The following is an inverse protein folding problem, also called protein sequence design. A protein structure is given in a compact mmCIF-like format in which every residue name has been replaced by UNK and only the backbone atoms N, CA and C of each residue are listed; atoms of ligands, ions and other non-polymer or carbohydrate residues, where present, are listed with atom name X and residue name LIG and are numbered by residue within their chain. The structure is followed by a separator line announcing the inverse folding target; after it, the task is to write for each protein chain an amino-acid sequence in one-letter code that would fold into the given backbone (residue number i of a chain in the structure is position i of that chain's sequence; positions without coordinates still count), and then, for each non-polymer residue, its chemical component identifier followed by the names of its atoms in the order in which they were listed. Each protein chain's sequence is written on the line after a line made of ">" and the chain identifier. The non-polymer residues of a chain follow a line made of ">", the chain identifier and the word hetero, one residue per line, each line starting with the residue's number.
data_IF_042806836269
#
_entry.id   IF_042806836269
#
_cell.length_a   1.000
_cell.length_b   1.000
_cell.length_c   1.000
_cell.angle_alpha   90.00
_cell.angle_beta   90.00
_cell.angle_gamma   90.00
#
_symmetry.space_group_name_H-M   'P 1'
#
loop_
_entity.id
_entity.type
_entity.pdbx_description
1 polymer ?
#
# COMPACT_ATOMS: atom_id res chain seq x y z
N UNK A 1 -44.76 36.47 -23.37
CA UNK A 1 -45.74 35.00 -23.15
C UNK A 1 -44.95 33.73 -23.91
N UNK A 2 -44.39 33.64 -24.67
CA UNK A 2 -43.21 33.01 -25.47
C UNK A 2 -41.47 32.56 -24.81
N UNK A 3 -40.95 33.87 -24.02
CA UNK A 3 -39.73 33.95 -24.05
C UNK A 3 -39.45 33.35 -21.89
N UNK A 4 -40.97 33.06 -21.51
CA UNK A 4 -40.85 31.74 -19.80
C UNK A 4 -40.43 30.78 -20.46
N UNK A 5 -41.34 29.88 -21.44
CA UNK A 5 -41.11 28.53 -22.06
C UNK A 5 -39.27 28.70 -22.22
N UNK A 6 -38.72 29.47 -22.96
CA UNK A 6 -37.12 29.43 -22.83
C UNK A 6 -36.60 29.62 -21.92
N UNK A 7 -36.78 30.03 -20.80
CA UNK A 7 -36.12 30.30 -19.36
C UNK A 7 -36.21 28.67 -18.94
N UNK A 8 -37.26 28.07 -18.76
CA UNK A 8 -37.32 26.96 -18.55
C UNK A 8 -36.56 25.49 -18.65
N UNK A 9 -36.33 26.15 -20.13
CA UNK A 9 -35.36 24.89 -20.96
C UNK A 9 -34.35 25.24 -21.06
N UNK A 10 -34.06 25.82 -20.70
CA UNK A 10 -32.28 26.47 -20.49
C UNK A 10 -31.49 26.65 -18.93
N UNK A 11 -32.67 26.50 -18.04
CA UNK A 11 -32.14 26.07 -16.32
C UNK A 11 -31.93 24.63 -16.44
N UNK A 12 -32.33 23.41 -17.72
CA UNK A 12 -32.05 22.20 -16.72
C UNK A 12 -30.55 22.14 -17.90
N UNK A 13 -29.66 23.18 -18.47
CA UNK A 13 -28.35 22.89 -19.33
C UNK A 13 -26.91 22.94 -18.79
N UNK A 14 -27.20 23.67 -17.17
CA UNK A 14 -25.95 24.12 -16.23
C UNK A 14 -25.51 23.58 -15.47
N UNK A 15 -26.07 22.34 -14.40
CA UNK A 15 -25.99 21.41 -13.61
C UNK A 15 -26.16 19.84 -13.86
N UNK A 16 -24.86 19.45 -15.03
CA UNK A 16 -23.89 18.21 -14.90
C UNK A 16 -23.10 18.06 -15.63
N UNK A 17 -21.94 19.11 -14.77
CA UNK A 17 -20.75 18.28 -15.05
C UNK A 17 -21.33 17.41 -13.10
N UNK A 18 -21.76 16.30 -13.48
CA UNK A 18 -21.47 15.09 -12.42
C UNK A 18 -20.08 15.13 -12.45
N UNK A 19 -18.92 15.80 -11.47
CA UNK A 19 -18.18 15.39 -10.82
C UNK A 19 -17.94 14.80 -10.15
N UNK A 20 -18.56 13.70 -9.93
CA UNK A 20 -18.46 12.05 -10.02
C UNK A 20 -17.43 12.57 -11.41
N UNK A 21 -16.20 12.78 -11.11
CA UNK A 21 -14.44 11.93 -11.19
C UNK A 21 -15.07 10.34 -10.61
N UNK A 22 -15.74 9.70 -11.39
CA UNK A 22 -15.79 7.95 -11.79
C UNK A 22 -14.44 8.70 -12.64
N UNK A 23 -13.57 8.88 -12.13
CA UNK A 23 -11.83 8.64 -12.72
C UNK A 23 -11.78 6.91 -12.65
N UNK A 24 -11.62 6.31 -13.56
CA UNK A 24 -12.21 4.89 -13.79
C UNK A 24 -11.23 3.77 -13.51
N UNK A 25 -10.84 4.40 -12.51
CA UNK A 25 -9.72 3.46 -11.73
C UNK A 25 -10.39 3.32 -9.34
N UNK A 26 -11.04 2.39 -9.82
CA UNK A 26 -11.55 1.55 -8.81
C UNK A 26 -10.42 0.72 -7.50
N UNK A 27 -9.95 1.01 -7.18
CA UNK A 27 -9.25 0.20 -6.17
C UNK A 27 -9.90 -1.43 -6.08
N UNK A 28 -9.31 -1.95 -6.49
CA UNK A 28 -9.09 -3.78 -6.66
C UNK A 28 -9.66 -4.24 -8.12
N UNK A 29 -9.46 -3.42 -9.00
CA UNK A 29 -10.40 -3.63 -10.81
C UNK A 29 -8.75 -4.31 -11.09
N UNK A 30 -7.86 -4.60 -10.44
CA UNK A 30 -6.57 -5.23 -10.81
C UNK A 30 -5.61 -4.01 -11.98
N UNK A 31 -5.93 -2.98 -11.90
CA UNK A 31 -4.88 -2.23 -12.72
C UNK A 31 -4.61 -0.85 -11.38
N UNK A 32 -3.35 -0.35 -11.47
CA UNK A 32 -2.84 0.63 -10.96
C UNK A 32 -3.51 2.07 -11.93
N UNK A 33 -4.57 2.96 -11.22
CA UNK A 33 -4.65 3.72 -12.24
C UNK A 33 -4.03 5.11 -12.04
N UNK A 34 -4.50 6.25 -12.16
CA UNK A 34 -3.86 7.36 -11.93
C UNK A 34 -4.99 7.88 -10.28
N UNK A 35 -3.84 7.75 -9.65
CA UNK A 35 -4.30 8.54 -7.82
C UNK A 35 -3.97 6.89 -6.83
N UNK A 36 -3.58 6.02 -7.36
CA UNK A 36 -3.15 5.15 -6.89
C UNK A 36 -1.90 4.30 -6.96
N UNK A 37 -1.53 4.02 -5.93
CA UNK A 37 -0.03 3.29 -5.62
C UNK A 37 0.13 2.10 -5.80
N UNK A 38 -1.42 1.06 -5.83
CA UNK A 38 -1.26 -0.20 -6.22
C UNK A 38 -2.39 -0.51 -6.39
N UNK A 39 -2.74 -1.62 -6.70
CA UNK A 39 -4.25 -2.42 -6.93
C UNK A 39 -4.06 -3.97 -6.74
N UNK A 40 -4.57 -4.18 -5.24
CA UNK A 40 -4.34 -5.44 -5.00
C UNK A 40 -2.33 -6.34 -4.82
N UNK A 41 -2.61 -7.25 -5.73
CA UNK A 41 -1.09 -7.46 -5.48
C UNK A 41 -0.52 -6.89 -6.41
N UNK A 42 -0.80 -5.98 -7.50
CA UNK A 42 -0.22 -5.00 -7.98
C UNK A 42 0.52 -3.85 -7.74
N UNK A 43 1.61 -3.99 -7.31
CA UNK A 43 2.55 -2.62 -7.49
C UNK A 43 3.24 -2.09 -7.73
N UNK A 44 2.59 -1.98 -9.82
CA UNK A 44 3.67 -1.45 -10.71
C UNK A 44 4.76 -1.76 -10.24
N UNK A 45 5.27 -2.60 -9.97
CA UNK A 45 6.95 -3.19 -9.97
C UNK A 45 7.53 -2.66 -8.83
N UNK A 46 6.96 -1.84 -8.06
CA UNK A 46 7.44 -1.22 -5.93
C UNK A 46 8.00 -2.71 -5.87
N UNK A 47 8.66 -2.79 -5.17
CA UNK A 47 9.04 -3.75 -3.98
C UNK A 47 9.77 -3.27 -2.24
N UNK A 48 9.28 -3.57 -1.29
CA UNK A 48 9.99 -3.41 -0.16
C UNK A 48 11.87 -2.65 -0.59
N UNK A 49 12.86 -3.46 -0.96
CA UNK A 49 13.78 -2.82 -1.40
C UNK A 49 13.98 -1.25 -1.85
N UNK A 50 12.71 -0.88 -3.11
CA UNK A 50 12.84 0.29 -3.45
C UNK A 50 12.00 1.79 -2.32
N UNK A 51 11.89 0.87 -0.83
CA UNK A 51 10.96 1.83 0.03
C UNK A 51 12.49 1.37 0.71
N UNK A 52 13.52 0.90 0.99
CA UNK A 52 14.69 1.70 1.70
C UNK A 52 14.65 0.35 2.92
N UNK A 53 13.89 -0.31 2.56
CA UNK A 53 13.94 -1.97 3.25
C UNK A 53 15.08 -2.79 2.58
N UNK A 54 14.82 -4.16 3.13
CA UNK A 54 15.86 -5.09 2.03
C UNK A 54 14.74 -6.64 2.25
N UNK A 55 13.94 -6.80 2.02
CA UNK A 55 12.76 -7.56 1.68
C UNK A 55 11.72 -7.57 2.64
N UNK A 56 10.92 -8.56 2.90
CA UNK A 56 9.09 -8.60 2.93
C UNK A 56 8.71 -8.50 2.11
N UNK A 57 7.42 -8.37 1.93
CA UNK A 57 6.30 -8.12 1.72
C UNK A 57 5.28 -6.52 1.03
N UNK A 58 5.09 -6.08 0.33
CA UNK A 58 4.32 -4.89 0.16
C UNK A 58 2.70 -5.20 0.26
N UNK A 59 2.06 -4.65 1.05
CA UNK A 59 0.64 -4.97 0.87
C UNK A 59 -0.17 -3.34 0.33
N UNK A 60 -1.29 -3.55 -0.07
CA UNK A 60 -2.41 -2.77 -0.69
C UNK A 60 -2.96 -2.67 -0.28
N UNK A 61 -3.77 -1.59 0.61
CA UNK A 61 -4.38 -0.75 1.51
C UNK A 61 -5.66 -0.89 0.61
N UNK A 62 -6.79 -0.64 1.56
CA UNK A 62 -8.11 -0.46 1.22
C UNK A 62 -8.31 0.67 0.46
N UNK A 63 -7.53 1.56 0.40
CA UNK A 63 -7.60 2.93 0.03
C UNK A 63 -6.43 3.00 -1.30
N UNK A 64 -6.28 1.45 -1.89
CA UNK A 64 -4.93 1.53 -2.74
C UNK A 64 -3.79 2.54 -2.74
N UNK A 65 -3.47 2.51 -1.51
CA UNK A 65 -1.83 2.76 -0.56
C UNK A 65 -1.08 1.74 -0.43
N UNK A 66 0.21 1.90 -0.60
CA UNK A 66 1.33 1.24 -0.42
C UNK A 66 1.04 0.84 1.07
N UNK A 67 1.21 0.05 1.88
CA UNK A 67 1.78 -0.44 3.13
C UNK A 67 2.87 -1.07 3.15
N UNK A 68 4.05 -0.44 3.94
CA UNK A 68 5.34 -1.08 3.75
C UNK A 68 5.69 -1.57 5.58
N UNK A 69 3.88 -1.98 6.00
CA UNK A 69 4.20 -2.55 7.51
C UNK A 69 4.48 -4.40 7.30
N UNK A 70 4.42 -4.77 6.33
CA UNK A 70 4.87 -6.46 6.22
C UNK A 70 6.48 -6.06 5.45
N UNK A 71 6.88 -5.10 5.12
CA UNK A 71 8.35 -5.01 4.76
C UNK A 71 9.62 -5.14 6.34
N UNK A 72 10.87 -5.87 5.53
CA UNK A 72 11.64 -6.24 6.68
C UNK A 72 12.75 -4.71 6.42
N UNK A 73 12.62 -3.86 8.03
CA UNK A 73 13.61 -3.21 7.64
C UNK A 73 14.89 -3.72 8.10
N UNK A 74 16.03 -2.73 7.45
CA UNK A 74 17.51 -3.32 7.84
C UNK A 74 17.57 -2.50 9.56
N UNK A 75 18.27 -3.96 10.17
CA UNK A 75 18.20 -3.79 11.48
C UNK A 75 17.10 -4.32 11.94
N UNK A 76 16.26 -4.99 12.02
CA UNK A 76 15.47 -5.76 12.66
C UNK A 76 14.92 -7.17 12.20
N UNK A 77 13.98 -7.99 12.80
CA UNK A 77 14.49 -9.36 12.31
C UNK A 77 13.29 -10.32 11.03
N UNK A 78 14.32 -10.71 10.49
CA UNK A 78 13.65 -11.37 9.47
C UNK A 78 14.71 -10.75 8.45
N UNK A 79 15.40 -10.29 8.39
CA UNK A 79 16.47 -9.56 8.09
C UNK A 79 18.35 -10.01 6.93
N UNK A 80 18.43 -12.05 7.77
CA UNK A 80 19.00 -12.22 7.07
C UNK A 80 20.08 -12.50 7.95
N UNK A 81 20.06 -11.24 9.02
CA UNK A 81 21.82 -10.61 9.50
C UNK A 81 21.02 -10.78 11.76
N UNK A 82 21.75 -10.83 12.51
CA UNK A 82 21.81 -10.52 13.78
C UNK A 82 22.72 -8.87 13.80
N UNK A 83 21.94 -8.18 14.45
CA UNK A 83 22.35 -6.85 14.45
C UNK A 83 22.57 -6.62 16.24
N UNK A 84 24.13 -7.52 16.54
CA UNK A 84 24.25 -7.47 17.92
C UNK A 84 24.04 -6.11 18.20
N UNK A 85 24.64 -5.40 17.66
CA UNK A 85 24.82 -3.66 17.59
C UNK A 85 23.48 -3.10 18.29
N UNK A 86 22.54 -3.23 17.79
CA UNK A 86 21.35 -2.87 18.26
C UNK A 86 20.14 -3.70 18.78
N UNK A 87 20.78 -4.85 19.60
CA UNK A 87 20.41 -5.76 21.17
C UNK A 87 18.65 -6.65 19.83
N UNK A 88 19.38 -7.19 18.91
CA UNK A 88 18.86 -7.18 17.96
C UNK A 88 19.33 -9.43 18.75
N UNK A 89 18.04 -10.33 18.90
CA UNK A 89 18.93 -11.45 19.31
C UNK A 89 18.87 -12.16 18.33
N UNK A 90 17.94 -12.58 17.50
CA UNK A 90 17.98 -13.15 16.43
C UNK A 90 16.94 -12.70 15.20
N UNK A 91 17.76 -13.33 13.75
CA UNK A 91 16.66 -12.99 12.72
C UNK A 91 16.71 -14.16 12.27
N UNK A 92 15.13 -14.41 11.51
CA UNK A 92 15.24 -16.12 11.83
C UNK A 92 15.01 -17.27 11.99
N UNK A 93 16.56 -18.02 11.40
CA UNK A 93 16.74 -18.79 12.31
C UNK A 93 18.69 -18.44 12.49
N UNK A 94 18.60 -17.61 12.39
CA UNK A 94 19.91 -16.90 12.50
C UNK A 94 20.18 -16.49 14.10
N UNK A 95 19.97 -17.39 15.30
CA UNK A 95 20.02 -16.93 16.62
C UNK A 95 20.69 -16.08 17.00
N UNK A 96 21.86 -15.49 16.31
CA UNK A 96 22.94 -14.79 17.19
C UNK A 96 23.98 -15.33 18.45
N UNK A 97 23.45 -16.57 18.12
CA UNK A 97 24.27 -17.68 19.44
C UNK A 97 23.57 -18.46 20.55
N UNK A 98 22.29 -17.73 20.26
CA UNK A 98 20.87 -18.65 20.93
C UNK A 98 20.16 -20.03 20.72
N UNK A 99 19.97 -20.15 21.59
CA UNK A 99 19.36 -21.47 21.10
C UNK A 99 18.12 -22.14 21.83
N UNK A 100 17.47 -22.59 21.46
CA UNK A 100 15.88 -22.94 21.82
C UNK A 100 15.89 -23.05 23.49
N UNK A 101 16.89 -23.94 23.73
CA UNK A 101 16.88 -24.31 25.49
C UNK A 101 17.15 -23.24 26.19
N UNK A 102 17.97 -22.04 25.42
CA UNK A 102 18.17 -21.39 26.21
C UNK A 102 16.94 -19.99 26.20
N UNK A 103 16.25 -20.40 25.59
CA UNK A 103 14.92 -19.18 25.37
C UNK A 103 13.66 -20.13 26.27
N UNK A 104 14.36 -21.30 27.05
CA UNK A 104 13.18 -21.93 27.75
C UNK A 104 12.32 -23.33 26.49
N UNK A 105 12.27 -22.79 25.45
CA UNK A 105 11.78 -24.43 24.98
C UNK A 105 12.71 -25.70 24.10
N UNK A 106 12.06 -26.44 24.99
CA UNK A 106 12.98 -27.81 25.12
C UNK A 106 11.92 -28.47 23.81
#
# INVERSE_FOLDING_TARGET
>A
MKIFFIYALVLMFFISCDDSASSSGSCGDGVVDSGEECDGPNFDGRTCEGYGFIGGDLTCTENCQISTDSCVANGGCGDGVVQAEDNEECDGAALGGARCESKGFD
#
